data_IF_185742027736
#
_entry.id   IF_185742027736
#
_cell.length_a   1.000
_cell.length_b   1.000
_cell.length_c   1.000
_cell.angle_alpha   90.00
_cell.angle_beta   90.00
_cell.angle_gamma   90.00
#
_symmetry.space_group_name_H-M   'P 1'
#
loop_
_entity.id
_entity.type
_entity.pdbx_description
1 polymer ?
#
# COMPACT_ATOMS: atom_id res chain seq x y z
N UNK A 1 -5.54 19.96 -7.43
CA UNK A 1 -4.62 20.17 -6.00
C UNK A 1 -5.22 18.41 -5.33
N UNK A 2 -4.38 17.80 -4.97
CA UNK A 2 -4.82 16.66 -4.59
C UNK A 2 -5.45 17.23 -3.12
N UNK A 3 -6.78 16.18 -2.37
CA UNK A 3 -6.92 16.46 -0.93
C UNK A 3 -6.02 17.13 0.18
N UNK A 4 -5.06 16.39 0.38
CA UNK A 4 -3.76 16.57 1.17
C UNK A 4 -3.25 17.88 1.05
N UNK A 5 -2.87 18.61 -0.04
CA UNK A 5 -2.25 19.87 -0.56
C UNK A 5 -3.21 20.82 -0.07
N UNK A 6 -4.84 21.03 -0.28
CA UNK A 6 -5.75 21.30 0.23
C UNK A 6 -5.76 21.70 1.73
N UNK A 7 -5.27 20.87 2.22
CA UNK A 7 -4.89 20.60 4.35
C UNK A 7 -4.43 21.07 4.19
N UNK A 8 -2.80 21.45 3.62
CA UNK A 8 -1.50 21.24 3.95
C UNK A 8 -1.84 23.24 3.96
N UNK A 9 -2.37 23.58 2.60
CA UNK A 9 -2.56 24.90 2.54
C UNK A 9 -3.57 25.87 3.18
N UNK A 10 -4.69 24.59 3.99
CA UNK A 10 -5.34 25.72 4.89
C UNK A 10 -4.89 25.33 6.61
N UNK A 11 -3.67 24.59 6.69
CA UNK A 11 -2.82 24.34 8.17
C UNK A 11 -1.88 25.12 8.16
N UNK A 12 -1.53 25.89 6.85
CA UNK A 12 -0.19 26.98 6.38
C UNK A 12 -1.02 28.06 6.91
N UNK A 13 -1.60 28.80 6.49
CA UNK A 13 -2.99 29.47 6.66
C UNK A 13 -3.40 30.07 8.05
N UNK A 14 -3.45 28.77 8.83
CA UNK A 14 -4.08 29.36 9.81
C UNK A 14 -2.72 29.16 10.77
N UNK A 15 -1.86 28.97 10.78
CA UNK A 15 -0.57 29.44 11.15
C UNK A 15 0.31 30.35 10.60
N UNK A 16 -0.23 31.47 9.90
CA UNK A 16 0.12 32.85 9.01
C UNK A 16 1.28 32.55 8.68
N UNK A 17 2.01 31.07 7.70
CA UNK A 17 3.03 31.17 6.65
C UNK A 17 2.40 31.15 5.72
N UNK A 18 3.51 31.60 4.72
CA UNK A 18 3.05 32.39 2.94
C UNK A 18 2.45 30.76 2.57
N UNK A 19 1.82 31.09 1.40
CA UNK A 19 0.86 30.01 0.26
C UNK A 19 2.13 29.29 -0.12
N UNK A 20 2.18 28.66 -0.89
CA UNK A 20 2.42 27.83 -1.70
C UNK A 20 2.64 27.65 -3.35
N UNK A 21 3.51 28.93 -4.05
CA UNK A 21 2.94 28.75 -5.24
C UNK A 21 3.15 27.85 -6.53
N UNK A 22 3.77 26.07 -5.76
CA UNK A 22 3.71 25.35 -6.68
C UNK A 22 4.20 23.86 -5.68
N UNK A 23 3.58 22.90 -6.16
CA UNK A 23 4.22 21.88 -5.26
C UNK A 23 5.49 21.56 -4.53
N UNK A 24 6.37 21.93 -5.29
CA UNK A 24 8.28 21.52 -4.80
C UNK A 24 8.53 22.67 -4.13
N UNK A 25 7.87 23.69 -3.70
CA UNK A 25 7.92 24.66 -2.60
C UNK A 25 8.06 23.87 -0.98
N UNK A 26 6.76 22.81 -1.20
CA UNK A 26 6.92 22.16 0.03
C UNK A 26 8.26 21.62 0.40
N UNK A 27 9.27 21.17 -0.36
CA UNK A 27 10.54 20.63 -0.07
C UNK A 27 11.38 21.68 -0.04
N UNK A 28 11.56 22.74 -0.84
CA UNK A 28 12.38 23.97 -0.68
C UNK A 28 12.09 24.68 0.26
N UNK A 29 11.01 24.76 0.72
CA UNK A 29 10.77 25.76 2.12
C UNK A 29 10.70 24.80 3.79
N UNK A 30 10.79 23.48 3.60
CA UNK A 30 11.08 22.50 4.72
C UNK A 30 12.03 22.73 5.34
N UNK A 31 12.32 22.96 6.83
CA UNK A 31 13.28 23.28 7.34
C UNK A 31 14.29 21.78 7.70
N UNK A 32 13.21 20.60 7.65
CA UNK A 32 13.95 19.31 7.37
C UNK A 32 13.02 18.21 6.36
N UNK A 33 13.50 17.56 5.91
CA UNK A 33 12.97 16.74 4.77
C UNK A 33 13.09 15.13 5.78
N UNK A 34 12.13 14.26 5.81
CA UNK A 34 12.02 13.06 6.38
C UNK A 34 11.98 11.89 5.66
N UNK A 35 12.57 11.38 4.76
CA UNK A 35 12.38 10.32 3.95
C UNK A 35 12.07 8.89 4.96
N UNK A 36 10.93 8.20 4.20
CA UNK A 36 10.98 7.22 4.38
C UNK A 36 11.01 5.82 3.30
N UNK A 37 11.78 5.78 3.18
CA UNK A 37 12.62 4.74 2.12
C UNK A 37 13.92 3.81 3.33
N UNK A 38 13.74 2.32 2.71
CA UNK A 38 14.74 1.61 2.79
C UNK A 38 16.07 2.20 2.22
N UNK A 39 17.26 2.56 3.50
CA UNK A 39 18.59 2.50 2.38
C UNK A 39 19.30 2.21 1.36
N UNK A 40 19.62 2.58 0.27
CA UNK A 40 20.27 2.20 -0.56
C UNK A 40 19.64 1.09 -1.61
N UNK A 41 18.35 1.18 -1.50
CA UNK A 41 17.47 0.58 -3.02
C UNK A 41 17.68 2.59 -3.96
N UNK A 42 18.43 3.41 -3.44
CA UNK A 42 18.40 4.38 -4.46
C UNK A 42 20.19 4.39 -5.13
N UNK A 43 20.55 5.17 -6.02
CA UNK A 43 21.29 5.57 -6.65
C UNK A 43 22.44 6.56 -5.54
N UNK A 44 23.72 6.22 -5.98
CA UNK A 44 24.30 7.00 -4.53
C UNK A 44 24.36 8.31 -5.10
N UNK A 45 24.55 9.35 -4.24
CA UNK A 45 23.90 11.00 -4.98
C UNK A 45 24.02 11.75 -3.06
N UNK A 46 24.37 12.80 -3.26
CA UNK A 46 24.93 13.72 -2.19
C UNK A 46 23.46 14.32 -1.70
N UNK A 47 23.25 13.97 -0.39
CA UNK A 47 21.56 14.53 0.03
C UNK A 47 22.34 16.02 0.34
N UNK A 48 21.24 16.54 0.54
CA UNK A 48 21.16 18.38 1.42
C UNK A 48 21.49 17.33 2.79
N UNK A 49 21.83 18.42 3.60
CA UNK A 49 21.50 18.17 4.65
C UNK A 49 20.67 18.42 5.68
N UNK A 50 19.51 18.99 4.88
CA UNK A 50 18.45 18.90 4.80
C UNK A 50 17.50 17.46 5.23
N UNK A 51 17.67 16.57 5.11
CA UNK A 51 17.29 15.22 4.00
C UNK A 51 17.77 14.50 5.11
N UNK A 52 16.95 13.37 5.72
CA UNK A 52 16.95 12.68 6.98
C UNK A 52 16.22 11.43 6.31
N UNK A 53 17.33 10.28 6.13
CA UNK A 53 16.60 8.96 5.75
C UNK A 53 16.49 8.05 7.18
N UNK A 54 15.07 7.97 7.03
CA UNK A 54 14.36 7.72 8.36
C UNK A 54 14.27 6.28 8.24
N UNK A 55 14.48 5.51 7.25
CA UNK A 55 13.95 4.10 7.06
C UNK A 55 13.06 3.88 6.41
N UNK A 56 11.90 2.81 6.91
CA UNK A 56 10.78 2.52 6.58
C UNK A 56 10.17 2.76 7.98
N UNK A 57 8.73 3.24 7.66
CA UNK A 57 7.71 3.91 8.69
C UNK A 57 7.53 2.48 9.17
N UNK A 58 7.25 1.45 10.12
CA UNK A 58 6.41 0.77 10.31
C UNK A 58 5.62 1.02 11.77
N UNK A 59 4.45 0.22 12.09
CA UNK A 59 3.75 0.56 13.27
C UNK A 59 4.59 0.32 14.38
N UNK A 60 4.61 0.84 15.55
CA UNK A 60 4.99 1.24 17.26
C UNK A 60 5.50 -0.25 17.14
N UNK A 61 4.54 -1.18 17.14
CA UNK A 61 4.93 -2.56 17.77
C UNK A 61 5.82 -3.83 16.48
N UNK A 62 5.70 -3.30 15.52
CA UNK A 62 6.88 -3.91 14.69
C UNK A 62 8.71 -3.02 15.20
N UNK A 63 8.15 -2.09 14.86
CA UNK A 63 9.42 -1.19 15.52
C UNK A 63 10.06 -1.57 16.64
N UNK A 64 9.35 -2.54 17.71
CA UNK A 64 9.69 -2.45 19.09
C UNK A 64 10.15 -3.95 18.82
N UNK A 65 10.18 -4.85 17.85
CA UNK A 65 10.29 -6.27 17.20
C UNK A 65 9.18 -7.09 17.92
N UNK A 66 8.00 -6.73 17.75
CA UNK A 66 6.40 -7.42 18.15
C UNK A 66 6.12 -7.48 16.89
N UNK A 67 5.87 -9.10 17.03
CA UNK A 67 5.32 -10.21 16.03
C UNK A 67 3.71 -9.31 15.71
N UNK A 68 3.19 -8.94 14.79
CA UNK A 68 1.87 -8.69 14.24
C UNK A 68 1.17 -9.84 14.16
N UNK A 69 0.53 -10.39 14.94
CA UNK A 69 -0.59 -11.64 14.83
C UNK A 69 -1.49 -11.31 14.09
N UNK A 70 -1.29 -12.30 12.93
CA UNK A 70 -2.41 -12.51 11.92
C UNK A 70 -3.69 -13.24 12.49
N UNK A 71 -4.83 -12.76 12.31
CA UNK A 71 -6.00 -13.46 12.57
C UNK A 71 -5.89 -14.78 12.83
N UNK A 72 -6.21 -15.50 13.66
CA UNK A 72 -5.83 -17.30 13.81
C UNK A 72 -6.63 -18.22 12.13
N UNK A 73 -7.97 -17.43 11.56
CA UNK A 73 -8.38 -18.05 10.71
C UNK A 73 -7.52 -18.43 9.56
N UNK A 74 -6.84 -16.94 9.04
CA UNK A 74 -5.41 -16.53 8.22
C UNK A 74 -4.67 -17.02 8.16
N UNK A 75 -3.97 -17.25 9.51
CA UNK A 75 -3.06 -18.04 9.79
C UNK A 75 -3.01 -19.51 9.52
N UNK A 76 -3.85 -20.15 9.49
CA UNK A 76 -4.44 -21.44 9.83
C UNK A 76 -4.34 -21.29 7.94
N UNK A 77 -5.01 -20.53 7.18
CA UNK A 77 -5.08 -20.72 5.67
C UNK A 77 -3.96 -20.35 5.03
N UNK A 78 -2.89 -19.92 5.48
CA UNK A 78 -1.61 -19.27 5.09
C UNK A 78 -0.60 -20.80 5.56
N UNK A 79 -1.15 -21.56 6.38
CA UNK A 79 0.00 -22.35 7.07
C UNK A 79 0.19 -24.15 5.60
N UNK A 80 -1.68 -24.30 5.00
CA UNK A 80 -1.77 -25.34 4.38
C UNK A 80 -1.13 -25.35 2.62
N UNK A 81 -0.48 -24.26 1.93
CA UNK A 81 -0.73 -24.83 0.74
C UNK A 81 0.92 -24.64 -0.02
N UNK A 82 1.43 -25.46 -1.16
CA UNK A 82 2.75 -25.34 -1.68
C UNK A 82 3.04 -23.66 -2.17
N UNK A 83 2.44 -22.67 -1.39
CA UNK A 83 2.73 -20.93 -1.64
C UNK A 83 1.33 -20.39 -1.45
N UNK A 84 1.66 -19.09 -1.44
CA UNK A 84 0.40 -17.57 -1.42
C UNK A 84 0.87 -16.70 -2.65
N UNK A 85 -0.10 -16.14 -3.11
CA UNK A 85 0.29 -14.81 -3.64
C UNK A 85 -0.46 -13.91 -3.01
N UNK A 86 -0.07 -13.01 -2.55
CA UNK A 86 -0.53 -12.35 -1.73
C UNK A 86 -0.73 -10.64 -3.23
N UNK A 87 -2.06 -10.37 -3.52
CA UNK A 87 -2.74 -9.23 -4.30
C UNK A 87 -3.22 -7.78 -3.45
N UNK A 88 -3.14 -7.10 -3.53
CA UNK A 88 -2.98 -5.66 -2.90
C UNK A 88 -2.71 -4.63 -3.57
N UNK A 89 -3.77 -3.42 -4.49
CA UNK A 89 -3.20 -2.51 -4.71
C UNK A 89 -3.20 -1.24 -4.35
N UNK A 90 -3.69 -1.29 -2.72
CA UNK A 90 -3.34 0.07 -1.87
C UNK A 90 -4.91 0.64 -1.68
N UNK A 91 -4.91 1.94 -1.56
CA UNK A 91 -6.72 2.16 -1.41
C UNK A 91 -7.00 3.16 -2.56
N UNK A 92 -5.72 3.72 -3.05
CA UNK A 92 -5.57 4.42 -3.81
C UNK A 92 -5.88 4.06 -5.79
N UNK A 93 -5.53 2.95 -5.95
CA UNK A 93 -5.62 2.37 -7.06
C UNK A 93 -7.31 2.13 -6.87
N UNK A 94 -8.18 2.14 -8.24
CA UNK A 94 -9.53 2.03 -8.59
C UNK A 94 -9.40 1.44 -9.95
N UNK A 95 -9.87 0.07 -9.97
CA UNK A 95 -9.83 -0.76 -10.76
C UNK A 95 -11.29 -0.64 -11.68
N UNK A 96 -11.51 -0.72 -13.22
CA UNK A 96 -12.50 -0.93 -13.83
C UNK A 96 -12.88 -2.40 -13.51
N UNK A 97 -14.49 -2.69 -13.99
CA UNK A 97 -15.21 -3.72 -13.83
C UNK A 97 -13.75 -4.67 -15.07
N UNK A 98 -13.21 -4.48 -16.15
CA UNK A 98 -12.63 -4.81 -17.14
C UNK A 98 -11.19 -5.75 -16.78
N UNK A 99 -10.71 -4.71 -15.96
CA UNK A 99 -9.44 -5.21 -15.01
C UNK A 99 -9.69 -6.31 -13.52
N UNK A 100 -11.35 -5.78 -12.85
CA UNK A 100 -11.16 -6.49 -11.76
C UNK A 100 -11.52 -7.88 -12.46
N UNK A 101 -12.41 -8.26 -13.45
CA UNK A 101 -12.80 -9.62 -14.62
C UNK A 101 -11.48 -10.12 -15.12
N UNK A 102 -10.47 -9.48 -15.39
CA UNK A 102 -9.44 -10.12 -15.97
C UNK A 102 -8.67 -10.72 -15.11
N UNK A 103 -8.45 -9.64 -14.01
CA UNK A 103 -7.46 -9.95 -12.69
C UNK A 103 -7.94 -11.19 -12.03
N UNK A 104 -9.51 -11.62 -12.26
CA UNK A 104 -10.37 -12.23 -11.47
C UNK A 104 -9.69 -13.63 -11.78
N UNK A 105 -9.65 -13.28 -13.60
CA UNK A 105 -9.46 -14.53 -14.33
C UNK A 105 -8.10 -15.15 -14.42
N UNK A 106 -7.11 -14.15 -14.65
CA UNK A 106 -5.80 -14.47 -14.16
C UNK A 106 -5.50 -15.13 -12.72
N UNK A 107 -5.80 -14.81 -11.66
CA UNK A 107 -6.14 -15.47 -10.57
C UNK A 107 -6.30 -16.55 -10.00
N UNK A 108 -7.59 -16.63 -11.12
CA UNK A 108 -8.09 -18.15 -11.32
C UNK A 108 -7.08 -19.50 -12.33
N UNK A 109 -6.24 -19.15 -12.29
CA UNK A 109 -5.37 -20.03 -12.56
C UNK A 109 -5.15 -21.39 -11.84
N UNK A 110 -5.46 -22.55 -12.71
CA UNK A 110 -5.21 -23.41 -11.90
C UNK A 110 -3.76 -24.00 -12.45
N UNK A 111 -2.61 -24.49 -11.47
CA UNK A 111 -1.71 -25.03 -11.64
C UNK A 111 -1.59 -26.85 -11.63
N UNK A 112 -1.51 -27.40 -12.23
CA UNK A 112 -1.65 -28.76 -11.76
C UNK A 112 -0.71 -29.47 -10.82
N UNK A 113 0.81 -29.20 -11.01
CA UNK A 113 2.00 -29.61 -9.98
C UNK A 113 2.04 -28.97 -8.39
N UNK A 114 1.62 -27.15 -8.70
CA UNK A 114 1.56 -26.38 -7.63
C UNK A 114 0.13 -25.88 -7.34
N UNK A 115 -0.37 -25.81 -6.10
CA UNK A 115 -1.90 -25.43 -5.80
C UNK A 115 -1.60 -23.94 -4.95
N UNK A 116 -0.89 -22.85 -5.69
CA UNK A 116 -1.00 -21.50 -4.48
C UNK A 116 -2.20 -21.09 -4.23
N UNK A 117 -2.50 -20.73 -3.04
CA UNK A 117 -3.01 -20.08 -2.47
C UNK A 117 -3.40 -18.23 -2.60
N UNK A 118 -4.45 -18.07 -3.32
CA UNK A 118 -4.38 -15.95 -3.25
C UNK A 118 -5.17 -15.68 -2.38
N UNK A 119 -4.32 -14.76 -1.67
CA UNK A 119 -5.28 -13.60 -0.95
C UNK A 119 -5.18 -12.21 -1.50
N UNK A 120 -6.15 -11.85 -1.97
CA UNK A 120 -6.40 -10.41 -2.48
C UNK A 120 -7.00 -9.46 -2.13
N UNK A 121 -6.63 -8.58 -1.64
CA UNK A 121 -7.18 -7.53 -0.79
C UNK A 121 -7.82 -6.54 -1.53
N UNK A 122 -9.34 -6.32 -1.55
CA UNK A 122 -10.15 -5.97 -2.29
C UNK A 122 -10.54 -4.64 -1.27
N UNK A 123 -10.91 -3.16 -2.11
CA UNK A 123 -11.84 -2.15 -1.49
C UNK A 123 -13.02 -2.45 -1.64
N UNK A 124 -13.51 -2.19 -0.33
CA UNK A 124 -15.22 -2.56 0.39
C UNK A 124 -16.42 -2.04 -0.90
N UNK A 125 -15.97 -0.89 -1.74
CA UNK A 125 -16.55 -0.43 -2.57
C UNK A 125 -16.71 -1.25 -3.81
N UNK A 126 -15.32 -1.63 -4.80
CA UNK A 126 -14.79 -2.45 -5.61
C UNK A 126 -15.39 -3.60 -5.52
N UNK A 127 -15.60 -4.16 -4.14
CA UNK A 127 -15.67 -5.47 -4.20
C UNK A 127 -17.22 -6.48 -4.63
N UNK A 128 -18.31 -5.29 -4.65
CA UNK A 128 -18.76 -5.62 -5.40
C UNK A 128 -19.60 -5.84 -6.86
N UNK A 129 -18.09 -5.41 -6.96
CA UNK A 129 -18.00 -5.61 -8.93
C UNK A 129 -17.23 -6.71 -9.42
N UNK A 130 -16.78 -7.59 -8.33
CA UNK A 130 -16.07 -8.74 -8.41
C UNK A 130 -17.21 -10.07 -9.22
N UNK A 131 -16.43 -10.42 -9.72
CA UNK A 131 -17.13 -11.93 -10.47
C UNK A 131 -17.68 -12.75 -9.43
N UNK A 132 -19.11 -12.86 -9.83
CA UNK A 132 -19.53 -13.80 -8.55
C UNK A 132 -19.06 -15.15 -8.17
N UNK A 133 -18.34 -15.83 -9.03
CA UNK A 133 -17.50 -17.16 -8.59
C UNK A 133 -16.48 -16.80 -9.05
N UNK A 134 -15.76 -17.13 -7.23
CA UNK A 134 -13.59 -17.45 -7.84
C UNK A 134 -13.65 -18.77 -7.25
N UNK A 135 -12.63 -19.34 -7.84
CA UNK A 135 -12.11 -20.58 -7.03
C UNK A 135 -11.79 -20.87 -5.62
N UNK A 136 -12.33 -21.83 -4.65
CA UNK A 136 -11.74 -21.84 -3.34
C UNK A 136 -10.35 -21.19 -3.00
N UNK A 137 -9.35 -21.89 -3.95
CA UNK A 137 -8.27 -21.37 -3.72
C UNK A 137 -7.64 -19.38 -3.63
N UNK A 138 -8.57 -18.78 -4.25
CA UNK A 138 -8.52 -17.60 -4.17
C UNK A 138 -9.66 -17.40 -3.00
N UNK A 139 -9.09 -16.14 -1.98
CA UNK A 139 -9.90 -15.68 -1.06
C UNK A 139 -10.10 -14.22 -0.96
N UNK A 140 -10.83 -13.45 -1.13
CA UNK A 140 -10.96 -12.16 -0.69
C UNK A 140 -11.38 -11.48 0.27
N UNK A 141 -10.38 -10.70 0.65
CA UNK A 141 -10.67 -10.03 2.00
C UNK A 141 -11.36 -8.27 1.72
N UNK A 142 -11.64 -7.71 2.44
CA UNK A 142 -11.82 -6.54 2.20
C UNK A 142 -10.62 -5.72 3.10
N UNK A 143 -9.79 -4.38 2.76
CA UNK A 143 -9.42 -3.51 3.09
C UNK A 143 -9.91 -2.20 4.26
#
# INVERSE_FOLDING_TARGET
>A
MTPALLDLAAARAALGLPPLAAPEDVVASASRVLVNAAWGLEYPYKLSPLVEMTGPLLPLEVAKGQDLELPRPVQRWLAGGDGLVYVNFGNMAVLDEGQLAALAQALAFEDRERKPRVLWMVPADQRARLPARLPGHVRVQTL
#
